data_IF_549008220025
#
_entry.id   IF_549008220025
#
_cell.length_a   1.000
_cell.length_b   1.000
_cell.length_c   1.000
_cell.angle_alpha   90.00
_cell.angle_beta   90.00
_cell.angle_gamma   90.00
#
_symmetry.space_group_name_H-M   'P 1'
#
loop_
_entity.id
_entity.type
_entity.pdbx_description
1 polymer ?
#
# COMPACT_ATOMS: atom_id res chain seq x y z
N UNK A 1 0.59 15.60 9.49
CA UNK A 1 1.82 14.74 9.16
C UNK A 1 1.60 13.69 8.64
N UNK A 2 1.05 12.68 9.11
CA UNK A 2 0.27 11.46 8.16
C UNK A 2 -0.25 11.56 7.17
N UNK A 3 -1.32 12.82 7.21
CA UNK A 3 -2.70 13.03 6.34
C UNK A 3 -2.03 13.55 5.20
N UNK A 4 -0.83 13.76 4.79
CA UNK A 4 -0.24 14.52 3.20
C UNK A 4 0.84 12.69 2.68
N UNK A 5 0.80 12.09 3.57
CA UNK A 5 2.06 11.01 3.42
C UNK A 5 0.89 10.30 3.15
N UNK A 6 -0.15 9.70 4.21
CA UNK A 6 -1.25 8.51 3.76
C UNK A 6 -2.30 8.86 2.74
N UNK A 7 -1.99 10.16 2.25
CA UNK A 7 -2.91 10.81 0.90
C UNK A 7 -2.05 10.66 -0.15
N UNK A 8 -0.80 10.72 -0.36
CA UNK A 8 0.20 10.71 -1.78
C UNK A 8 -0.05 8.76 -1.58
N UNK A 9 -0.01 8.04 -0.47
CA UNK A 9 0.56 6.86 -0.52
C UNK A 9 -1.14 6.09 -0.76
N UNK A 10 -1.79 6.72 -0.11
CA UNK A 10 -3.30 6.11 -1.11
C UNK A 10 -3.56 6.56 -2.46
N UNK A 11 -3.22 7.69 -3.06
CA UNK A 11 -3.29 7.76 -4.08
C UNK A 11 -2.33 7.39 -5.48
N UNK A 12 -1.29 6.81 -4.93
CA UNK A 12 0.01 6.18 -5.40
C UNK A 12 -0.81 4.54 -5.65
N UNK A 13 -1.96 3.83 -4.37
CA UNK A 13 -1.85 3.42 -3.86
C UNK A 13 -3.19 2.63 -5.44
N UNK A 14 -4.19 3.72 -5.26
CA UNK A 14 -4.99 3.46 -6.35
C UNK A 14 -4.91 3.70 -7.74
N UNK A 15 -4.01 4.74 -7.93
CA UNK A 15 -3.06 5.15 -9.35
C UNK A 15 -2.37 3.33 -9.61
N UNK A 16 -1.92 2.83 -8.87
CA UNK A 16 -1.56 1.56 -9.56
C UNK A 16 -2.09 0.61 -9.02
N UNK A 17 -3.41 0.40 -8.91
CA UNK A 17 -4.76 -0.27 -8.95
C UNK A 17 -5.60 -0.18 -10.12
N UNK A 18 -5.50 1.38 -10.12
CA UNK A 18 -6.32 1.48 -11.76
C UNK A 18 -5.66 1.05 -12.62
N UNK A 19 -4.41 1.34 -12.76
CA UNK A 19 -3.09 0.83 -13.61
C UNK A 19 -3.49 -0.99 -14.28
N UNK A 20 -3.06 -1.92 -12.98
CA UNK A 20 -3.13 -3.26 -12.73
C UNK A 20 -4.56 -3.77 -13.13
N UNK A 21 -5.76 -3.03 -12.57
CA UNK A 21 -7.31 -3.50 -13.05
C UNK A 21 -7.10 -3.25 -14.65
N UNK A 22 -6.85 -2.14 -15.40
CA UNK A 22 -6.98 -1.58 -16.80
C UNK A 22 -5.85 -2.56 -17.22
N UNK A 23 -4.68 -3.40 -17.03
CA UNK A 23 -3.79 -4.02 -17.71
C UNK A 23 -4.90 -5.62 -17.98
N UNK A 24 -5.47 -5.83 -16.76
CA UNK A 24 -6.70 -7.03 -16.30
C UNK A 24 -7.63 -7.08 -16.96
N UNK A 25 -8.28 -6.21 -17.16
CA UNK A 25 -9.32 -5.72 -18.22
C UNK A 25 -8.88 -6.09 -19.62
N UNK A 26 -8.12 -5.71 -20.06
CA UNK A 26 -7.78 -6.44 -21.40
C UNK A 26 -6.80 -7.43 -21.63
N UNK A 27 -7.10 -8.31 -20.72
CA UNK A 27 -6.40 -9.89 -20.71
C UNK A 27 -4.79 -9.63 -20.59
N UNK A 28 -4.03 -8.65 -19.88
CA UNK A 28 -2.93 -8.30 -20.10
C UNK A 28 -2.51 -9.30 -18.71
N UNK A 29 -1.54 -9.84 -18.76
CA UNK A 29 0.06 -10.16 -17.43
C UNK A 29 0.82 -8.98 -17.28
N UNK A 30 1.28 -8.80 -15.79
CA UNK A 30 1.76 -7.75 -15.39
C UNK A 30 3.28 -7.77 -16.45
N UNK A 31 3.61 -6.27 -16.83
CA UNK A 31 4.36 -6.22 -17.40
C UNK A 31 5.67 -5.56 -16.60
N UNK A 32 6.85 -5.72 -17.11
CA UNK A 32 7.87 -4.87 -16.19
C UNK A 32 8.04 -3.58 -15.56
N UNK A 33 7.06 -3.03 -16.39
CA UNK A 33 6.35 -1.31 -15.97
C UNK A 33 5.67 -1.41 -14.54
N UNK A 34 4.51 -2.79 -15.02
CA UNK A 34 3.58 -2.34 -12.97
C UNK A 34 4.59 -2.90 -12.33
N UNK A 35 5.58 -3.37 -12.58
CA UNK A 35 6.61 -3.83 -11.10
C UNK A 35 7.34 -2.76 -11.15
N UNK A 36 7.64 -1.55 -11.78
CA UNK A 36 8.33 -0.47 -11.56
C UNK A 36 7.45 0.69 -10.29
N UNK A 37 5.66 0.58 -10.96
CA UNK A 37 4.79 0.82 -10.20
C UNK A 37 4.59 0.36 -8.85
N UNK A 38 4.56 -0.70 -8.66
CA UNK A 38 4.70 -1.68 -7.57
C UNK A 38 5.81 -1.19 -6.33
N UNK A 39 7.19 -1.16 -7.24
CA UNK A 39 7.81 -1.03 -6.10
C UNK A 39 8.43 0.42 -6.24
N UNK A 40 7.84 1.53 -6.56
CA UNK A 40 7.67 2.74 -6.39
C UNK A 40 6.33 3.26 -5.15
N UNK A 41 5.40 2.06 -5.33
CA UNK A 41 3.90 2.35 -4.25
C UNK A 41 4.97 1.81 -3.11
N UNK A 42 5.65 0.71 -3.40
CA UNK A 42 5.96 -0.24 -2.12
C UNK A 42 7.46 0.60 -0.92
N UNK A 43 8.04 1.26 -2.08
CA UNK A 43 9.15 2.62 -0.85
C UNK A 43 8.48 3.69 -0.46
N UNK A 44 7.11 4.05 -1.22
CA UNK A 44 6.15 5.11 -0.43
C UNK A 44 5.77 4.46 1.07
N UNK A 45 5.10 3.18 0.83
CA UNK A 45 4.53 2.86 2.69
C UNK A 45 5.95 2.37 2.99
N UNK A 46 7.11 2.04 2.58
CA UNK A 46 8.43 1.60 3.51
C UNK A 46 8.69 3.36 4.34
N UNK A 47 8.66 4.29 3.71
CA UNK A 47 8.55 5.78 4.05
C UNK A 47 7.78 5.71 5.27
N UNK A 48 6.67 5.46 4.51
CA UNK A 48 5.58 6.00 6.13
C UNK A 48 5.99 4.59 7.41
N UNK A 49 6.47 3.48 6.95
CA UNK A 49 6.35 2.88 7.99
C UNK A 49 7.37 3.67 9.03
N UNK A 50 8.27 3.73 8.14
CA UNK A 50 10.03 4.22 9.30
C UNK A 50 9.45 5.45 9.75
N UNK A 51 8.71 7.03 9.05
CA UNK A 51 8.25 7.76 9.77
C UNK A 51 7.30 7.49 10.63
N UNK A 52 6.55 6.65 10.78
CA UNK A 52 5.35 6.25 11.54
C UNK A 52 6.06 5.49 12.53
N UNK A 53 7.09 4.76 12.88
CA UNK A 53 7.89 4.07 14.00
C UNK A 53 8.81 5.38 14.51
N UNK A 54 9.07 6.60 13.90
CA UNK A 54 10.37 7.74 14.28
C UNK A 54 9.20 8.32 14.97
N UNK A 55 7.85 8.56 14.81
CA UNK A 55 7.03 9.51 15.78
C UNK A 55 6.71 8.89 16.82
N UNK A 56 6.38 7.32 16.87
CA UNK A 56 6.40 7.02 18.30
C UNK A 56 7.32 6.68 18.78
N UNK A 57 8.66 6.71 18.17
CA UNK A 57 9.97 6.68 19.36
C UNK A 57 9.62 8.25 20.23
N UNK A 58 9.37 9.29 18.94
CA UNK A 58 9.27 10.97 19.74
C UNK A 58 8.22 11.13 20.73
N UNK A 59 7.60 10.24 21.08
CA UNK A 59 6.36 9.69 22.26
C UNK A 59 5.43 10.40 22.13
N UNK A 60 5.32 10.30 20.71
CA UNK A 60 3.73 10.91 20.07
C UNK A 60 2.86 9.02 20.14
N UNK A 61 1.48 9.52 20.38
CA UNK A 61 0.81 7.97 20.49
C UNK A 61 -0.38 8.59 19.91
N UNK A 62 -0.62 7.30 18.99
CA UNK A 62 -2.26 7.19 18.27
C UNK A 62 -2.95 7.09 19.40
N UNK A 63 -4.58 7.64 19.10
CA UNK A 63 -5.94 7.79 19.77
C UNK A 63 -6.02 6.18 19.91
N UNK A 64 -6.30 5.38 18.96
CA UNK A 64 -6.82 3.92 19.43
C UNK A 64 -6.14 2.69 19.65
N UNK A 65 -4.52 3.54 20.13
CA UNK A 65 -3.29 2.66 20.86
C UNK A 65 -2.31 1.99 19.87
N UNK A 66 -0.75 2.09 20.39
CA UNK A 66 0.05 2.14 19.64
C UNK A 66 0.38 0.70 19.29
N UNK A 67 -0.52 -0.44 19.44
CA UNK A 67 -0.09 -1.35 19.12
C UNK A 67 -1.22 -1.99 18.06
N UNK A 68 -1.93 -1.57 17.66
CA UNK A 68 -2.79 -1.41 16.82
C UNK A 68 -2.24 -0.48 15.17
N UNK A 69 -1.67 0.37 15.69
CA UNK A 69 -1.24 1.31 15.07
C UNK A 69 -0.08 0.84 14.37
N UNK A 70 1.02 0.43 15.21
CA UNK A 70 2.12 -0.54 14.45
C UNK A 70 1.33 -1.79 13.65
N UNK A 71 0.51 -2.72 13.85
CA UNK A 71 -0.20 -3.91 12.97
C UNK A 71 -0.62 -3.47 11.88
N UNK A 72 -1.54 -2.13 11.56
CA UNK A 72 -1.56 -1.64 10.61
C UNK A 72 -1.00 -0.67 9.51
N UNK A 73 0.29 -0.92 10.29
CA UNK A 73 1.59 -0.04 9.67
C UNK A 73 2.15 -0.87 9.04
N UNK A 74 2.56 -1.84 9.33
CA UNK A 74 3.19 -3.55 9.10
C UNK A 74 2.39 -3.80 7.78
N UNK A 75 0.86 -4.11 8.23
CA UNK A 75 -0.25 -4.42 7.14
C UNK A 75 -0.10 -3.76 5.80
N UNK A 76 0.12 -2.65 6.20
CA UNK A 76 -0.05 -1.80 4.76
C UNK A 76 1.25 -1.62 4.37
N UNK A 77 2.29 -1.34 4.83
CA UNK A 77 3.95 -1.99 4.06
C UNK A 77 4.19 -3.41 3.80
N UNK A 78 3.16 -4.16 3.78
CA UNK A 78 3.62 -5.76 3.34
C UNK A 78 2.25 -6.03 2.09
N UNK A 79 1.37 -5.20 1.99
CA UNK A 79 0.08 -5.06 0.72
C UNK A 79 0.82 -5.42 -0.36
N UNK A 80 1.70 -4.43 -0.41
CA UNK A 80 2.11 -4.72 -2.47
C UNK A 80 3.33 -4.92 -2.29
N UNK A 81 4.58 -5.36 -1.94
CA UNK A 81 5.11 -6.37 -1.84
C UNK A 81 4.69 -7.65 -2.15
N UNK A 82 3.66 -8.28 -1.24
CA UNK A 82 2.98 -9.55 -1.26
C UNK A 82 2.30 -9.67 -2.15
N UNK A 83 1.42 -8.87 -2.61
CA UNK A 83 0.84 -9.20 -4.32
C UNK A 83 1.83 -8.65 -5.45
N UNK A 84 3.11 -7.68 -5.39
CA UNK A 84 4.13 -8.40 -6.55
C UNK A 84 4.60 -9.90 -6.52
N UNK A 85 4.76 -10.20 -4.86
CA UNK A 85 5.44 -11.96 -5.32
C UNK A 85 4.10 -12.40 -6.00
N UNK A 86 3.36 -12.26 -5.18
CA UNK A 86 2.50 -13.46 -5.62
C UNK A 86 1.99 -13.28 -7.16
N UNK A 87 1.55 -11.71 -7.54
CA UNK A 87 2.25 -11.84 -9.14
C UNK A 87 2.78 -12.48 -10.12
N UNK A 88 4.05 -12.67 -9.38
CA UNK A 88 5.48 -12.98 -9.80
C UNK A 88 5.25 -14.75 -10.13
N UNK A 89 4.76 -14.92 -8.81
CA UNK A 89 3.79 -16.32 -9.02
C UNK A 89 3.29 -16.97 -10.16
N UNK A 90 2.08 -15.69 -10.43
CA UNK A 90 1.21 -15.95 -11.42
C UNK A 90 1.12 -14.88 -12.50
N UNK A 91 1.48 -15.51 -13.72
CA UNK A 91 1.79 -14.53 -15.07
C UNK A 91 0.95 -14.33 -15.89
N UNK A 92 -0.43 -14.63 -15.39
CA UNK A 92 -1.42 -14.60 -16.33
C UNK A 92 -2.52 -13.47 -15.92
N UNK A 93 -3.36 -12.82 -16.24
CA UNK A 93 -4.56 -11.60 -16.17
C UNK A 93 -4.57 -12.10 -14.69
N UNK A 94 -4.56 -12.93 -13.95
CA UNK A 94 -5.01 -13.13 -12.57
C UNK A 94 -3.77 -12.56 -11.96
N UNK A 95 -2.40 -12.30 -12.13
CA UNK A 95 -0.98 -11.34 -11.70
C UNK A 95 -1.94 -10.17 -11.34
N UNK A 96 -2.32 -9.41 -12.15
CA UNK A 96 -2.60 -8.15 -12.83
C UNK A 96 -4.11 -7.82 -11.56
N UNK A 97 -4.94 -8.70 -11.58
CA UNK A 97 -5.85 -8.82 -10.80
C UNK A 97 -5.41 -8.27 -9.32
N UNK A 98 -4.50 -9.18 -9.04
CA UNK A 98 -4.16 -9.91 -7.31
C UNK A 98 -3.19 -8.22 -6.77
N UNK A 99 -2.51 -7.87 -7.82
CA UNK A 99 -1.82 -6.21 -8.06
C UNK A 99 -3.38 -4.92 -7.62
N UNK A 100 -4.19 -5.59 -8.94
CA UNK A 100 -5.02 -4.12 -8.26
C UNK A 100 -5.76 -4.28 -7.17
N UNK A 101 -6.36 -5.69 -6.84
CA UNK A 101 -7.10 -5.73 -5.33
C UNK A 101 -5.83 -5.27 -4.34
N UNK A 102 -4.72 -5.49 -4.75
CA UNK A 102 -3.42 -5.08 -3.23
C UNK A 102 -3.69 -3.63 -3.29
N UNK A 103 -3.55 -3.20 -4.44
CA UNK A 103 -3.47 -1.43 -4.54
C UNK A 103 -4.78 -0.94 -4.01
N UNK A 104 -5.81 -1.48 -4.17
CA UNK A 104 -7.30 -1.04 -3.21
C UNK A 104 -7.02 -1.62 -1.69
N UNK A 105 -6.71 -2.07 -1.46
CA UNK A 105 -6.39 -2.63 0.13
C UNK A 105 -5.59 -2.06 0.83
N UNK A 106 -4.59 -1.03 -0.02
CA UNK A 106 -3.37 -0.36 0.70
C UNK A 106 -4.40 1.03 0.83
N UNK A 107 -4.74 1.14 -0.12
CA UNK A 107 -5.75 2.66 0.04
C UNK A 107 -6.78 2.31 1.37
N UNK A 108 -7.67 1.37 1.27
CA UNK A 108 -8.52 1.10 2.63
C UNK A 108 -7.57 1.37 4.10
N UNK A 109 -6.73 0.37 3.82
CA UNK A 109 -5.55 0.61 5.23
C UNK A 109 -5.02 1.84 5.15
N UNK A 110 -4.89 2.98 4.46
CA UNK A 110 -4.30 4.73 4.53
C UNK A 110 -5.95 5.03 5.28
N UNK A 111 -6.95 4.85 4.59
CA UNK A 111 -7.75 5.32 5.55
C UNK A 111 -8.22 5.46 6.78
N UNK A 112 -7.47 3.82 7.04
CA UNK A 112 -7.93 3.54 8.60
C UNK A 112 -6.61 3.59 9.83
N UNK A 113 -5.44 3.95 8.86
CA UNK A 113 -4.51 4.21 9.55
C UNK A 113 -4.11 5.85 10.30
N UNK A 114 -5.10 6.51 8.92
CA UNK A 114 -5.28 7.76 9.80
C UNK A 114 -6.48 8.36 10.55
N UNK A 115 -7.40 6.89 10.49
CA UNK A 115 -8.21 7.03 11.60
C UNK A 115 -8.05 6.60 12.92
N UNK A 116 -7.00 5.38 13.17
CA UNK A 116 -6.14 5.39 14.24
C UNK A 116 -5.55 6.16 14.70
N UNK A 117 -4.98 7.25 13.89
CA UNK A 117 -3.89 8.26 14.47
C UNK A 117 -4.46 9.44 15.39
N UNK A 118 -6.01 9.71 14.64
CA UNK A 118 -6.81 10.97 15.36
C UNK A 118 -7.38 11.33 14.59
N UNK A 119 -7.82 10.82 13.13
CA UNK A 119 -8.66 11.47 11.98
C UNK A 119 -9.61 12.30 12.49
#
# INVERSE_FOLDING_TARGET
MLDVLTLVTGLAALALAAWCGFAAYRDQPTKDWHFIGMAVVSVLALVQLVVGIVQLARGEKPDQGTTIFVAYLIGAFACVPAAGFMSLAERTRWGSVTVAAGGVVLAVLEVRLFDIWGG
#
